data_IF_951034323006
#
_entry.id   IF_951034323006
#
_cell.length_a   1.000
_cell.length_b   1.000
_cell.length_c   1.000
_cell.angle_alpha   90.00
_cell.angle_beta   90.00
_cell.angle_gamma   90.00
#
_symmetry.space_group_name_H-M   'P 1'
#
loop_
_entity.id
_entity.type
_entity.pdbx_description
1 polymer ?
#
# COMPACT_ATOMS: atom_id res chain seq x y z
N UNK A 1 -1.22 -2.09 -21.75
CA UNK A 1 0.32 -2.36 -22.22
C UNK A 1 0.93 -2.34 -21.13
N UNK A 2 2.26 -3.33 -20.88
CA UNK A 2 2.80 -3.46 -19.69
C UNK A 2 3.48 -2.45 -19.51
N UNK A 3 4.08 -1.65 -19.91
CA UNK A 3 4.98 -0.15 -19.63
C UNK A 3 4.19 0.71 -18.96
N UNK A 4 2.50 0.95 -19.51
CA UNK A 4 1.79 1.80 -19.02
C UNK A 4 1.10 1.53 -17.19
N UNK A 5 1.01 -0.11 -17.10
CA UNK A 5 0.73 -0.89 -15.55
C UNK A 5 1.62 -0.24 -15.04
N UNK A 6 3.39 -0.57 -15.53
CA UNK A 6 4.24 -0.74 -14.57
C UNK A 6 4.50 1.00 -13.84
N UNK A 7 4.28 1.67 -15.18
CA UNK A 7 4.33 3.16 -14.53
C UNK A 7 2.71 3.71 -13.58
N UNK A 8 1.78 3.39 -13.55
CA UNK A 8 1.03 3.65 -12.18
C UNK A 8 1.16 2.60 -11.43
N UNK A 9 2.21 1.61 -11.25
CA UNK A 9 2.49 0.80 -10.04
C UNK A 9 3.54 1.99 -9.53
N UNK A 10 4.54 2.35 -10.19
CA UNK A 10 5.77 3.22 -9.74
C UNK A 10 5.23 4.37 -9.29
N UNK A 11 4.06 4.95 -9.80
CA UNK A 11 3.35 5.97 -8.82
C UNK A 11 3.12 5.76 -7.47
N UNK A 12 3.12 4.31 -7.05
CA UNK A 12 2.10 4.17 -5.53
C UNK A 12 3.28 3.87 -4.75
N UNK A 13 2.80 4.30 -3.41
CA UNK A 13 3.48 4.00 -2.31
C UNK A 13 4.80 2.92 -2.16
N UNK A 14 5.79 2.60 -2.43
CA UNK A 14 6.49 2.13 -2.17
C UNK A 14 6.45 0.51 -1.29
N UNK A 15 6.27 1.08 -0.21
CA UNK A 15 6.01 -0.23 1.08
C UNK A 15 4.64 -0.21 0.93
N UNK A 16 3.41 0.50 0.49
CA UNK A 16 2.19 -0.10 0.42
C UNK A 16 2.23 -0.96 -0.48
N UNK A 17 2.96 -1.21 -1.85
CA UNK A 17 2.76 -2.82 -3.18
C UNK A 17 3.49 -3.11 -2.09
N UNK A 18 4.63 -3.27 -1.84
CA UNK A 18 5.34 -4.46 -0.66
C UNK A 18 4.11 -5.57 0.18
N UNK A 19 4.06 -4.46 0.70
CA UNK A 19 2.73 -4.94 1.77
C UNK A 19 1.63 -5.28 1.60
N UNK A 20 0.81 -4.88 0.48
CA UNK A 20 0.23 -5.28 -0.50
C UNK A 20 0.30 -6.74 -1.13
N UNK A 21 1.21 -7.34 -1.82
CA UNK A 21 1.37 -8.47 -2.16
C UNK A 21 1.80 -9.33 -1.58
N UNK A 22 2.86 -9.04 0.08
CA UNK A 22 2.70 -9.58 0.20
C UNK A 22 1.24 -10.24 1.34
N UNK A 23 0.74 -9.12 1.78
CA UNK A 23 -0.75 -9.34 2.11
C UNK A 23 -1.76 -10.68 1.34
N UNK A 24 -1.70 -10.39 0.27
CA UNK A 24 -2.68 -11.02 -1.02
C UNK A 24 -1.97 -12.91 -1.48
N UNK A 25 -0.69 -12.81 -1.04
CA UNK A 25 0.61 -13.95 -1.35
C UNK A 25 -0.22 -14.48 0.33
N UNK A 26 -0.22 -14.59 1.32
CA UNK A 26 -0.52 -15.00 2.24
C UNK A 26 -1.75 -15.38 2.93
N UNK A 27 -2.71 -14.33 2.95
CA UNK A 27 -3.91 -14.79 2.79
C UNK A 27 -5.06 -15.83 2.09
N UNK A 28 -4.43 -15.71 1.02
CA UNK A 28 -4.74 -17.21 0.03
C UNK A 28 -4.57 -18.25 0.67
N UNK A 29 -3.67 -18.85 1.40
CA UNK A 29 -4.30 -19.95 2.22
C UNK A 29 -4.44 -19.72 3.71
N UNK A 30 -4.86 -18.87 4.31
CA UNK A 30 -5.74 -18.58 5.54
C UNK A 30 -7.07 -18.87 5.80
N UNK A 31 -7.99 -19.11 7.24
CA UNK A 31 -9.42 -18.85 6.92
C UNK A 31 -9.63 -17.22 6.96
N UNK A 32 -11.38 -16.98 6.37
CA UNK A 32 -11.21 -15.66 6.41
C UNK A 32 -11.05 -14.94 7.79
N UNK A 33 -10.98 -15.21 8.98
CA UNK A 33 -11.00 -14.67 10.05
C UNK A 33 -9.60 -14.32 10.83
N UNK A 34 -8.87 -15.12 10.15
CA UNK A 34 -7.18 -14.58 10.59
C UNK A 34 -6.49 -13.77 9.42
N UNK A 35 -7.14 -14.51 7.85
CA UNK A 35 -6.43 -13.66 7.07
C UNK A 35 -7.02 -12.37 7.14
N UNK A 36 -8.31 -11.61 7.53
CA UNK A 36 -8.88 -10.30 7.55
C UNK A 36 -8.26 -9.40 8.74
N UNK A 37 -7.79 -10.55 9.94
CA UNK A 37 -6.65 -9.42 11.02
C UNK A 37 -5.63 -9.61 10.58
N UNK A 38 -4.81 -10.05 9.95
CA UNK A 38 -3.54 -10.09 9.45
C UNK A 38 -3.67 -8.90 8.17
N UNK A 39 -4.84 -8.98 7.08
CA UNK A 39 -5.08 -7.72 6.47
C UNK A 39 -5.00 -6.32 7.30
N UNK A 40 -5.61 -6.27 8.33
CA UNK A 40 -5.97 -4.93 8.95
C UNK A 40 -5.03 -4.50 9.53
N UNK A 41 -3.90 -5.80 10.59
CA UNK A 41 -2.48 -5.74 11.24
C UNK A 41 -1.84 -4.83 9.80
N UNK A 42 -1.59 -5.19 8.64
CA UNK A 42 -0.45 -5.05 7.72
C UNK A 42 -1.33 -3.06 7.44
N UNK A 43 -2.23 -3.17 7.28
CA UNK A 43 -3.19 -1.90 7.16
C UNK A 43 -2.53 -0.74 7.99
N UNK A 44 -2.45 -1.23 9.94
CA UNK A 44 -2.09 -0.14 10.59
C UNK A 44 -0.41 0.02 10.70
N UNK A 45 0.26 -0.95 9.95
CA UNK A 45 1.82 -0.76 10.01
C UNK A 45 2.08 0.37 9.13
N UNK A 46 0.88 -0.17 8.09
CA UNK A 46 1.55 1.24 6.60
C UNK A 46 0.79 2.21 7.28
N UNK A 47 -0.21 2.22 7.96
CA UNK A 47 -0.42 3.77 8.20
C UNK A 47 0.55 4.53 9.23
N UNK A 48 1.55 4.48 9.63
CA UNK A 48 3.00 4.56 10.62
C UNK A 48 4.09 5.05 9.66
N UNK A 49 4.18 5.28 8.37
CA UNK A 49 4.88 5.62 7.40
C UNK A 49 4.54 6.88 6.80
N UNK A 50 5.68 7.66 6.57
CA UNK A 50 5.68 8.66 5.87
C UNK A 50 4.96 8.75 4.86
N UNK A 51 4.80 7.95 4.18
CA UNK A 51 3.94 7.74 2.72
C UNK A 51 2.85 7.95 2.71
N UNK A 52 2.35 7.36 4.11
CA UNK A 52 0.85 6.88 4.52
C UNK A 52 0.71 8.26 4.73
N UNK A 53 1.56 9.37 5.66
CA UNK A 53 1.33 10.65 5.63
C UNK A 53 1.06 11.89 4.97
N UNK A 54 2.05 11.49 3.82
CA UNK A 54 1.92 11.87 2.44
C UNK A 54 0.59 12.49 1.66
N UNK A 55 0.42 10.48 1.32
CA UNK A 55 -0.62 10.40 0.47
C UNK A 55 -2.02 11.21 0.84
N UNK A 56 -2.41 11.26 2.42
CA UNK A 56 -3.52 11.63 3.02
C UNK A 56 -2.92 13.57 3.22
N UNK A 57 -1.96 14.17 2.83
CA UNK A 57 -1.41 15.54 2.31
C UNK A 57 -1.76 16.09 1.55
N UNK A 58 -1.30 15.22 0.07
CA UNK A 58 -1.59 15.02 -1.26
C UNK A 58 -2.96 15.09 -1.59
N UNK A 59 -3.91 14.59 -1.09
CA UNK A 59 -5.23 14.32 -1.27
C UNK A 59 -5.99 15.46 -0.97
N UNK A 60 -5.79 15.95 0.08
CA UNK A 60 -6.45 17.14 0.81
C UNK A 60 -5.86 18.58 -0.36
N UNK A 61 -4.60 18.12 -0.57
CA UNK A 61 -3.74 19.86 -1.55
C UNK A 61 -4.26 19.21 -2.77
N UNK A 62 -4.88 18.58 -2.78
CA UNK A 62 -5.21 17.93 -4.70
C UNK A 62 -4.01 18.18 -5.59
N UNK A 63 -3.26 17.27 -5.05
CA UNK A 63 -1.60 17.25 -6.09
C UNK A 63 -1.02 16.19 -5.97
N UNK A 64 -0.28 15.60 -6.72
CA UNK A 64 0.16 14.56 -6.94
C UNK A 64 1.21 14.12 -5.42
N UNK A 65 1.26 12.92 -5.17
CA UNK A 65 2.51 12.71 -4.10
C UNK A 65 3.49 12.18 -4.21
N UNK A 66 4.46 12.48 -3.08
CA UNK A 66 5.58 12.35 -3.70
C UNK A 66 6.23 10.97 -2.70
N UNK A 67 6.63 10.27 -3.09
CA UNK A 67 6.35 8.44 -1.66
C UNK A 67 8.17 8.46 -2.05
N UNK A 68 8.40 8.29 -0.60
CA UNK A 68 9.70 8.13 -0.32
C UNK A 68 10.44 7.10 0.03
N UNK A 69 9.37 5.91 0.35
CA UNK A 69 9.78 4.95 0.61
C UNK A 69 9.92 4.84 2.17
N UNK A 70 9.63 5.15 2.81
CA UNK A 70 9.77 5.32 4.04
C UNK A 70 8.40 5.60 5.04
#
# INVERSE_FOLDING_TARGET
EAMSDAAVIAAKMPIGIRLAKEGLNTVEWMDLKNGYRFEQTRTAVLQLTEDAAEAKRAFVEKRPAVFKGR
#
